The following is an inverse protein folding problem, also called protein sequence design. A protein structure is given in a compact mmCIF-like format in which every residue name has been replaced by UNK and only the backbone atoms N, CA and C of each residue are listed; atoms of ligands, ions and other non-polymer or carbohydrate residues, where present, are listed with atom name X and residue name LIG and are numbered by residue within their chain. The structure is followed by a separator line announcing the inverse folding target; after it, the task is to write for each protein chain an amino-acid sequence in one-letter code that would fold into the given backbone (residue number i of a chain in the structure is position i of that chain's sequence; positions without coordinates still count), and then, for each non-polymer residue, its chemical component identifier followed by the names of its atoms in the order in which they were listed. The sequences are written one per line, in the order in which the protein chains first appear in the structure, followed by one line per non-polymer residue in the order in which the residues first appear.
data_IF_215173872540
#
_entry.id   IF_215173872540
#
_cell.length_a   1.000
_cell.length_b   1.000
_cell.length_c   1.000
_cell.angle_alpha   90.00
_cell.angle_beta   90.00
_cell.angle_gamma   90.00
#
_symmetry.space_group_name_H-M   'P 1'
#
loop_
_entity.id
_entity.type
_entity.pdbx_description
1 polymer ?
#
# COMPACT_ATOMS: atom_id res chain seq x y z
N UNK A 1 15.59 -9.52 -6.40
CA UNK A 1 14.32 -8.55 -6.41
C UNK A 1 13.33 -9.85 -6.59
N UNK A 2 12.36 -8.90 -5.45
CA UNK A 2 11.00 -9.47 -5.17
C UNK A 2 10.04 -8.54 -5.87
N UNK A 3 8.64 -9.25 -5.91
CA UNK A 3 7.56 -8.65 -6.14
C UNK A 3 7.29 -8.25 -5.08
N UNK A 4 6.53 -7.29 -4.53
CA UNK A 4 6.34 -7.06 -3.18
C UNK A 4 4.12 -6.50 -3.58
N UNK A 5 3.45 -6.85 -2.78
CA UNK A 5 2.34 -5.75 -3.21
C UNK A 5 2.58 -4.69 -2.32
N UNK A 6 1.70 -3.36 -2.74
CA UNK A 6 2.17 -2.19 -2.21
C UNK A 6 1.40 -1.83 -1.21
N UNK A 7 0.18 -2.74 -0.82
CA UNK A 7 -0.30 -2.96 0.59
C UNK A 7 -0.16 -4.36 0.41
N UNK A 8 0.34 -5.11 1.87
CA UNK A 8 0.73 -6.74 1.52
C UNK A 8 -0.41 -7.14 1.74
N UNK A 9 -0.75 -8.76 1.19
CA UNK A 9 -1.70 -9.60 1.42
C UNK A 9 -2.46 -9.75 3.03
N UNK A 10 -1.53 -10.20 3.58
CA UNK A 10 -2.30 -9.81 4.98
C UNK A 10 -2.77 -8.48 5.92
N UNK A 11 -1.96 -7.31 5.31
CA UNK A 11 -2.49 -6.40 6.03
C UNK A 11 -3.91 -5.74 5.03
N UNK A 12 -3.87 -5.89 3.69
CA UNK A 12 -5.13 -6.09 3.02
C UNK A 12 -6.36 -7.09 3.52
N UNK A 13 -6.11 -7.84 4.12
CA UNK A 13 -7.06 -9.09 4.99
C UNK A 13 -7.84 -8.33 6.06
N UNK A 14 -6.97 -7.72 6.97
CA UNK A 14 -6.98 -6.55 8.05
C UNK A 14 -7.61 -5.53 7.60
N UNK A 15 -7.88 -4.93 6.28
CA UNK A 15 -8.68 -4.04 6.00
C UNK A 15 -9.38 -4.10 5.08
N UNK A 16 -10.06 -5.34 5.45
CA UNK A 16 -11.64 -5.88 5.21
C UNK A 16 -11.76 -6.88 3.46
N UNK A 17 -10.53 -6.89 3.24
CA UNK A 17 -10.28 -8.60 2.07
C UNK A 17 -10.65 -9.43 2.88
N UNK A 18 -11.11 -9.57 3.75
CA UNK A 18 -11.45 -11.00 4.76
C UNK A 18 -12.98 -10.93 3.87
N UNK A 19 -13.79 -10.25 3.83
CA UNK A 19 -15.07 -10.62 3.28
C UNK A 19 -15.14 -10.09 2.00
N UNK A 20 -13.98 -10.00 1.21
CA UNK A 20 -14.24 -10.41 -0.45
C UNK A 20 -14.33 -11.84 -0.55
N UNK A 21 -14.97 -12.17 -2.40
CA UNK A 21 -14.87 -13.47 -2.67
C UNK A 21 -13.20 -13.87 -3.36
N UNK A 22 -13.04 -15.37 -3.20
CA UNK A 22 -12.29 -15.41 -3.72
C UNK A 22 -11.67 -15.04 -5.17
N UNK A 23 -12.20 -14.32 -5.80
CA UNK A 23 -11.99 -14.32 -6.96
C UNK A 23 -11.67 -12.82 -7.20
N UNK A 24 -12.23 -11.81 -6.16
CA UNK A 24 -11.79 -10.36 -5.79
C UNK A 24 -10.47 -10.33 -5.07
N UNK A 25 -9.91 -11.17 -3.89
CA UNK A 25 -8.95 -11.80 -3.52
C UNK A 25 -7.57 -11.90 -4.54
N UNK A 26 -8.30 -13.22 -5.38
CA UNK A 26 -7.23 -13.06 -6.78
C UNK A 26 -6.85 -12.17 -7.87
N UNK A 27 -7.99 -11.26 -7.66
CA UNK A 27 -7.97 -10.24 -9.04
C UNK A 27 -6.96 -9.31 -7.92
N UNK A 28 -6.61 -8.81 -6.55
CA UNK A 28 -5.96 -8.15 -6.17
C UNK A 28 -4.98 -8.26 -5.86
N UNK A 29 -4.17 -10.04 -5.66
CA UNK A 29 -3.42 -10.42 -5.78
C UNK A 29 -2.42 -10.77 -7.06
N UNK A 30 -3.17 -9.97 -7.81
CA UNK A 30 -2.59 -10.44 -9.23
C UNK A 30 -3.15 -9.31 -10.33
N UNK A 31 -2.96 -8.05 -9.48
CA UNK A 31 -3.64 -6.35 -10.21
C UNK A 31 -2.04 -5.90 -10.44
N UNK A 32 -2.00 -5.92 -11.85
CA UNK A 32 -1.08 -5.27 -13.24
C UNK A 32 -2.15 -4.33 -14.02
N UNK A 33 -3.01 -4.20 -13.19
CA UNK A 33 -4.01 -2.54 -14.33
C UNK A 33 -3.24 -1.44 -13.16
N UNK A 34 -2.93 -1.40 -12.53
CA UNK A 34 -2.09 -0.30 -11.55
C UNK A 34 -0.73 -0.29 -12.03
N UNK A 35 -0.13 0.61 -12.07
CA UNK A 35 1.92 0.67 -11.95
C UNK A 35 2.01 0.70 -10.55
N UNK A 36 1.19 0.99 -9.77
CA UNK A 36 1.65 1.19 -8.11
C UNK A 36 1.29 -0.52 -7.37
N UNK A 37 0.63 -1.29 -7.81
CA UNK A 37 -0.01 -2.59 -7.20
C UNK A 37 1.35 -3.00 -7.04
N UNK A 38 2.27 -3.54 -7.89
CA UNK A 38 3.16 -4.39 -7.93
C UNK A 38 4.40 -3.58 -7.60
N UNK A 39 5.34 -3.37 -7.35
CA UNK A 39 7.16 -2.85 -7.02
C UNK A 39 7.83 -3.09 -6.84
N UNK A 40 8.43 -3.18 -7.83
CA UNK A 40 10.13 -4.42 -7.76
C UNK A 40 10.98 -3.58 -6.97
N UNK A 41 11.28 -4.35 -5.62
CA UNK A 41 12.14 -3.51 -4.27
C UNK A 41 13.18 -4.91 -4.16
N UNK A 42 13.97 -4.28 -3.94
CA UNK A 42 15.21 -5.00 -3.29
C UNK A 42 14.42 -6.26 -2.77
N UNK A 43 15.15 -7.50 -2.38
CA UNK A 43 14.92 -8.59 -1.24
C UNK A 43 14.83 -8.17 0.48
N UNK A 44 16.13 -7.14 0.15
CA UNK A 44 16.47 -6.92 1.84
C UNK A 44 14.93 -5.74 2.10
N UNK A 45 14.78 -5.03 1.22
CA UNK A 45 13.72 -3.87 1.88
C UNK A 45 12.23 -4.38 1.87
N UNK A 46 11.77 -5.63 1.22
CA UNK A 46 10.88 -6.45 0.75
C UNK A 46 10.62 -7.61 1.57
N UNK A 47 11.93 -7.99 2.58
CA UNK A 47 11.71 -8.92 4.00
C UNK A 47 11.62 -7.91 5.24
N UNK A 48 12.16 -6.27 5.06
CA UNK A 48 12.24 -5.33 6.12
C UNK A 48 10.76 -4.95 6.97
N UNK A 49 10.04 -5.00 5.36
CA UNK A 49 8.35 -4.25 5.17
C UNK A 49 7.60 -5.82 6.13
N UNK A 50 7.38 -6.89 5.20
CA UNK A 50 6.84 -7.85 5.85
C UNK A 50 5.29 -7.54 5.41
N UNK A 51 4.49 -7.76 6.29
CA UNK A 51 2.77 -7.53 6.56
C UNK A 51 2.71 -5.94 7.05
N UNK A 52 3.82 -5.23 7.26
CA UNK A 52 3.32 -4.10 8.46
C UNK A 52 2.93 -3.08 7.58
N UNK A 53 1.86 -2.17 7.84
CA UNK A 53 1.55 -0.88 7.38
C UNK A 53 2.48 0.18 7.95
N UNK A 54 2.37 1.44 7.33
CA UNK A 54 2.44 3.02 7.66
C UNK A 54 3.25 3.15 9.21
N UNK A 55 2.55 2.72 9.88
CA UNK A 55 2.83 2.58 11.42
C UNK A 55 3.60 1.69 11.54
N UNK A 56 3.93 0.27 11.52
CA UNK A 56 4.87 -0.18 12.17
C UNK A 56 6.27 0.21 11.04
N UNK A 57 6.06 0.65 9.68
CA UNK A 57 7.31 0.44 8.48
C UNK A 57 7.10 1.64 7.50
N UNK A 58 8.39 2.27 7.28
CA UNK A 58 8.36 3.21 6.34
C UNK A 58 9.40 2.69 5.44
N UNK A 59 9.96 3.22 4.41
CA UNK A 59 10.84 3.27 3.22
C UNK A 59 12.18 3.78 4.17
N UNK A 60 13.40 3.05 3.99
CA UNK A 60 14.76 3.42 4.62
C UNK A 60 15.01 5.08 3.70
N UNK A 61 15.23 5.29 2.88
CA UNK A 61 15.27 6.43 1.86
C UNK A 61 14.15 7.44 1.85
N UNK A 62 14.34 8.77 2.74
CA UNK A 62 13.56 9.66 2.61
C UNK A 62 12.81 10.29 1.45
N UNK A 63 13.58 9.77 0.26
CA UNK A 63 13.66 10.47 -1.04
C UNK A 63 11.77 9.66 -1.62
N UNK A 64 11.98 8.62 -1.09
CA UNK A 64 10.68 7.43 -1.49
C UNK A 64 9.88 7.68 -0.33
N UNK A 65 9.31 8.48 0.56
CA UNK A 65 8.56 8.43 1.47
C UNK A 65 7.32 8.85 0.73
N UNK A 66 7.22 10.28 0.34
CA UNK A 66 6.14 11.30 -0.60
C UNK A 66 5.46 9.79 -1.62
N UNK A 67 6.49 9.15 -2.44
CA UNK A 67 5.78 7.89 -3.56
C UNK A 67 5.33 7.16 -2.71
N UNK A 68 6.00 6.75 -1.55
CA UNK A 68 5.64 5.73 -0.80
C UNK A 68 4.08 5.45 -0.32
N UNK A 69 3.81 7.01 0.55
CA UNK A 69 2.43 7.40 0.96
C UNK A 69 1.34 7.59 -0.29
N UNK A 70 1.57 8.24 -1.37
CA UNK A 70 0.46 8.23 -2.66
C UNK A 70 0.61 7.07 -3.18
N UNK A 71 1.52 6.01 -3.35
CA UNK A 71 1.32 4.53 -3.62
C UNK A 71 0.41 3.73 -2.86
N UNK A 72 0.70 3.96 -1.78
CA UNK A 72 -0.03 3.43 -0.65
C UNK A 72 -1.47 3.21 -0.25
N UNK A 73 -1.72 5.13 -0.34
CA UNK A 73 -3.49 5.79 -0.25
C UNK A 73 -4.40 5.21 -1.46
N UNK A 74 -3.30 5.30 -2.45
CA UNK A 74 -4.02 5.06 -4.02
C UNK A 74 -4.24 3.88 -3.67
N UNK A 75 -3.45 2.79 -3.21
CA UNK A 75 -3.64 1.23 -3.56
C UNK A 75 -4.94 1.12 -2.52
N UNK A 76 -5.46 1.53 -1.55
CA UNK A 76 -6.30 0.93 -0.37
C UNK A 76 -7.79 1.54 -1.05
N UNK A 77 -7.21 2.96 -1.13
CA UNK A 77 -9.08 3.65 -2.09
C UNK A 77 -9.33 3.14 -3.79
N UNK A 78 -8.24 2.26 -4.24
CA UNK A 78 -8.38 1.46 -5.43
C UNK A 78 -9.25 0.35 -5.17
N UNK A 79 -9.08 -0.06 -4.09
CA UNK A 79 -9.55 -1.57 -3.53
C UNK A 79 -10.80 -1.31 -2.37
N UNK A 80 -10.54 -0.38 -1.99
CA UNK A 80 -11.93 -0.18 -1.13
C UNK A 80 -11.26 -0.54 0.31
N UNK A 81 -10.43 -0.54 0.59
CA UNK A 81 -9.46 -1.40 2.33
C UNK A 81 -9.83 -0.18 2.92
N UNK A 82 -10.30 -0.57 4.33
CA UNK A 82 -9.66 0.77 5.20
C UNK A 82 -8.54 0.71 5.81
N UNK A 83 -8.24 1.74 6.26
CA UNK A 83 -6.88 1.79 7.55
C UNK A 83 -7.57 2.28 9.04
N UNK A 84 -6.64 1.78 9.86
CA UNK A 84 -6.93 1.70 11.57
C UNK A 84 -6.56 3.14 11.78
N UNK A 85 -6.36 3.30 12.65
CA UNK A 85 -6.33 4.90 13.74
C UNK A 85 -5.10 4.85 13.61
N UNK A 86 -3.96 4.12 13.53
CA UNK A 86 -2.71 3.86 14.31
C UNK A 86 -2.25 3.80 12.61
N UNK A 87 -2.59 3.71 11.78
CA UNK A 87 -1.92 3.71 10.30
C UNK A 87 -2.68 5.00 9.50
N UNK A 88 -4.09 5.44 9.79
CA UNK A 88 -4.08 6.51 9.34
C UNK A 88 -3.40 8.02 10.17
N UNK A 89 -3.01 8.00 11.32
CA UNK A 89 -2.45 8.53 12.27
C UNK A 89 -0.80 8.69 11.41
N UNK A 90 -0.31 7.53 11.17
CA UNK A 90 0.83 7.57 10.47
C UNK A 90 1.13 8.28 9.27
N UNK A 91 0.05 7.74 8.32
CA UNK A 91 0.26 8.38 7.02
C UNK A 91 -0.22 10.09 6.91
N UNK A 92 -0.67 10.60 7.86
CA UNK A 92 -1.31 11.94 7.96
C UNK A 92 0.37 12.50 8.57
N UNK A 93 0.56 12.10 9.47
CA UNK A 93 2.19 12.75 10.24
C UNK A 93 3.59 12.32 8.99
N UNK A 94 3.34 11.00 8.36
CA UNK A 94 4.30 11.57 7.64
C UNK A 94 3.87 12.08 5.81
N UNK A 95 2.91 12.49 5.76
CA UNK A 95 2.55 13.22 4.50
C UNK A 95 2.35 14.57 5.03
N UNK A 96 2.70 15.56 6.08
CA UNK A 96 3.16 16.58 6.00
C UNK A 96 4.38 17.33 5.33
N UNK A 97 5.31 17.07 4.96
CA UNK A 97 6.48 17.55 4.18
C UNK A 97 5.30 17.16 2.33
N UNK A 98 4.96 16.43 2.15
CA UNK A 98 4.79 16.03 0.80
C UNK A 98 3.54 16.96 -0.11
N UNK A 99 3.52 18.23 -0.28
CA UNK A 99 2.70 19.24 -0.24
C UNK A 99 2.87 19.24 -1.85
N UNK A 100 3.38 18.93 -2.48
CA UNK A 100 2.92 18.87 -4.26
C UNK A 100 2.19 17.56 -4.18
N UNK A 101 1.89 16.26 -3.60
CA UNK A 101 2.05 15.04 -3.67
C UNK A 101 0.32 15.14 -3.62
N UNK A 102 -0.12 14.09 -5.04
CA UNK A 102 -1.61 14.16 -5.22
C UNK A 102 -2.10 12.88 -5.42
N UNK A 103 -2.53 12.25 -4.21
CA UNK A 103 -3.36 10.96 -4.53
C UNK A 103 -4.18 10.74 -6.28
N UNK A 104 -3.74 10.38 -6.91
CA UNK A 104 -4.68 9.87 -7.80
C UNK A 104 -4.69 8.46 -8.27
N UNK A 105 -6.21 8.03 -8.24
CA UNK A 105 -6.70 6.86 -8.23
C UNK A 105 -7.97 6.04 -9.01
N UNK A 106 -7.88 5.32 -9.91
CA UNK A 106 -8.63 4.66 -10.21
C UNK A 106 -9.64 2.94 -9.10
N UNK A 107 -10.70 2.94 -9.65
CA UNK A 107 -11.59 1.77 -8.30
C UNK A 107 -10.83 0.63 -9.27
N UNK A 108 -11.17 -0.44 -8.58
CA UNK A 108 -11.02 -1.36 -9.24
C UNK A 108 -12.39 -2.14 -9.46
N UNK A 109 -12.07 -2.80 -10.50
CA UNK A 109 -13.44 -3.79 -10.84
C UNK A 109 -13.87 -4.18 -9.44
#
# INVERSE_FOLDING_TARGET
MDIDHMVPLAEAWDSGAYDWTPERREAYANDLSAKRSLVAVTAKTNRSKGDKDPAAWMPPADSATCTYLEDWTATKLRWGLSADEAEQKALLDHAEPCTDSVVKYETAP
#
